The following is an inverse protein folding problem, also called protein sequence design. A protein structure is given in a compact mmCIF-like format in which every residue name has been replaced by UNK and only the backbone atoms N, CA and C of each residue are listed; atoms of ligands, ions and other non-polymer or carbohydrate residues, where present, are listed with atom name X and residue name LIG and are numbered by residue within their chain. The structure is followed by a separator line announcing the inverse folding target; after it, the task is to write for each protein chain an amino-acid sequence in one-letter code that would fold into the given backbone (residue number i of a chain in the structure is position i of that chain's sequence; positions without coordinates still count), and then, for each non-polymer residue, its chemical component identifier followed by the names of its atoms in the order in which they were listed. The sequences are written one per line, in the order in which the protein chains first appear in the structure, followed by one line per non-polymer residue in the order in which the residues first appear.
data_IF_032691337868
#
_entry.id   IF_032691337868
#
_cell.length_a   1.000
_cell.length_b   1.000
_cell.length_c   1.000
_cell.angle_alpha   90.00
_cell.angle_beta   90.00
_cell.angle_gamma   90.00
#
_symmetry.space_group_name_H-M   'P 1'
#
loop_
_entity.id
_entity.type
_entity.pdbx_description
1 polymer ?
#
# COMPACT_ATOMS: atom_id res chain seq x y z
N UNK A 1 -11.23 7.02 -11.30
CA UNK A 1 -10.86 6.67 -10.53
C UNK A 1 -11.63 6.81 -10.02
N UNK A 2 -12.91 6.46 -9.31
CA UNK A 2 -14.04 7.34 -8.85
C UNK A 2 -14.36 7.20 -7.53
N UNK A 3 -13.94 7.12 -6.39
CA UNK A 3 -14.24 6.66 -5.71
C UNK A 3 -13.66 7.81 -4.25
N UNK A 4 -14.83 8.40 -3.09
CA UNK A 4 -14.11 9.00 -1.81
C UNK A 4 -14.41 8.37 -0.69
N UNK A 5 -13.83 8.62 0.66
CA UNK A 5 -14.33 8.13 1.71
C UNK A 5 -14.97 9.16 2.68
N UNK A 6 -15.82 8.96 3.07
CA UNK A 6 -16.49 9.98 4.40
C UNK A 6 -15.71 9.59 5.62
N UNK A 7 -15.20 11.16 5.54
CA UNK A 7 -14.42 11.53 6.96
C UNK A 7 -15.10 11.36 8.29
N UNK A 8 -16.27 11.37 8.40
CA UNK A 8 -17.33 11.37 9.42
C UNK A 8 -17.33 9.72 9.72
N UNK A 9 -17.81 8.68 9.04
CA UNK A 9 -17.83 7.70 9.33
C UNK A 9 -16.86 6.43 8.54
N UNK A 10 -16.00 6.82 7.90
CA UNK A 10 -14.98 6.20 7.09
C UNK A 10 -15.72 5.10 5.61
N UNK A 11 -17.00 5.40 5.64
CA UNK A 11 -17.23 4.58 3.94
C UNK A 11 -16.97 5.20 2.77
N UNK A 12 -16.69 4.07 2.22
CA UNK A 12 -16.30 4.43 0.93
C UNK A 12 -17.59 4.69 0.20
N UNK A 13 -17.33 5.51 -0.67
CA UNK A 13 -18.44 6.05 -1.43
C UNK A 13 -17.96 6.43 -2.99
N UNK A 14 -19.15 6.50 -3.77
CA UNK A 14 -19.00 6.63 -5.07
C UNK A 14 -19.03 8.47 -5.56
N UNK A 15 -18.59 8.71 -6.03
CA UNK A 15 -18.19 10.73 -6.34
C UNK A 15 -19.49 11.61 -6.62
N UNK A 16 -20.13 10.78 -7.08
CA UNK A 16 -22.20 11.15 -7.18
C UNK A 16 -23.14 11.19 -6.12
N UNK A 17 -22.57 11.21 -4.80
CA UNK A 17 -23.42 11.13 -3.96
C UNK A 17 -23.26 12.66 -3.11
N UNK A 18 -24.70 13.35 -3.12
CA UNK A 18 -24.86 14.82 -2.14
C UNK A 18 -24.62 14.11 -0.71
N UNK A 19 -24.95 13.39 -0.03
CA UNK A 19 -24.74 13.03 1.05
C UNK A 19 -24.44 11.22 1.47
N UNK A 20 -23.97 11.37 2.47
CA UNK A 20 -23.47 10.52 2.68
C UNK A 20 -24.53 9.12 2.96
N UNK A 21 -24.17 7.62 2.37
CA UNK A 21 -25.34 6.69 3.02
C UNK A 21 -25.66 6.52 4.24
N UNK A 22 -24.51 6.15 4.83
CA UNK A 22 -24.00 5.26 5.64
C UNK A 22 -23.98 6.25 7.56
N UNK A 23 -24.15 7.71 7.22
CA UNK A 23 -24.33 8.81 8.64
C UNK A 23 -25.14 10.13 8.12
N UNK A 24 -25.72 9.82 6.64
CA UNK A 24 -26.89 10.67 6.74
C UNK A 24 -25.76 12.34 6.81
N UNK A 25 -24.17 12.35 6.72
CA UNK A 25 -23.83 13.81 6.50
C UNK A 25 -23.88 14.19 4.88
N UNK A 26 -23.95 15.21 4.46
CA UNK A 26 -24.02 15.94 3.55
C UNK A 26 -22.09 16.38 2.70
N UNK A 27 -22.03 15.72 1.97
CA UNK A 27 -21.04 15.30 1.09
C UNK A 27 -20.09 16.65 0.74
N UNK A 28 -18.87 17.64 1.04
CA UNK A 28 -18.44 18.30 0.25
C UNK A 28 -17.18 18.12 -0.53
N UNK A 29 -16.93 17.84 -1.45
CA UNK A 29 -15.65 17.86 -2.33
C UNK A 29 -14.36 18.40 -2.59
N UNK A 30 -14.85 20.08 -2.26
CA UNK A 30 -13.59 20.84 -2.19
C UNK A 30 -14.04 22.06 -1.26
N UNK A 31 -13.27 22.85 -1.05
CA UNK A 31 -13.07 23.92 -0.45
C UNK A 31 -12.88 23.74 1.01
N UNK A 32 -13.14 24.72 2.12
CA UNK A 32 -12.39 24.32 3.11
C UNK A 32 -13.28 23.09 3.91
N UNK A 33 -14.00 23.57 3.54
CA UNK A 33 -15.63 22.77 4.21
C UNK A 33 -15.29 21.18 3.84
N UNK A 34 -14.09 20.80 3.32
CA UNK A 34 -13.85 19.46 2.27
C UNK A 34 -13.98 18.52 3.55
N UNK A 35 -15.01 17.60 3.46
CA UNK A 35 -15.66 16.48 4.55
C UNK A 35 -15.10 14.78 3.90
N UNK A 36 -14.27 14.71 3.03
CA UNK A 36 -13.84 13.59 2.08
C UNK A 36 -12.35 13.47 1.91
N UNK A 37 -12.07 12.01 2.29
CA UNK A 37 -10.84 11.53 1.59
C UNK A 37 -10.72 10.70 0.11
N UNK A 38 -10.48 11.89 -0.40
CA UNK A 38 -10.08 11.67 -2.22
C UNK A 38 -8.54 11.14 -2.27
N UNK A 39 -7.85 11.35 -1.38
CA UNK A 39 -6.08 10.47 -1.54
C UNK A 39 -5.96 9.87 -0.33
N UNK A 40 -4.99 9.18 -0.73
CA UNK A 40 -4.38 8.34 0.89
C UNK A 40 -3.44 9.11 1.42
N UNK A 41 -3.16 9.78 2.33
CA UNK A 41 -2.11 10.35 3.79
C UNK A 41 -1.78 9.49 4.49
N UNK A 42 -0.66 8.27 3.88
CA UNK A 42 0.17 7.70 4.71
C UNK A 42 0.74 8.25 5.71
N UNK A 43 0.23 7.67 7.34
CA UNK A 43 1.20 7.88 8.66
C UNK A 43 1.47 6.73 9.26
N UNK A 44 1.57 5.87 8.84
CA UNK A 44 2.24 4.87 8.92
C UNK A 44 2.85 3.55 8.13
N UNK A 45 3.67 3.08 8.34
CA UNK A 45 4.40 1.88 7.64
C UNK A 45 3.98 0.67 7.81
N UNK A 46 3.46 -0.45 7.16
CA UNK A 46 3.44 -1.84 7.18
C UNK A 46 4.19 -2.67 6.72
N UNK A 47 4.56 -3.76 7.63
CA UNK A 47 4.79 -4.59 6.89
C UNK A 47 4.26 -6.61 7.61
N UNK A 48 3.23 -6.74 6.63
CA UNK A 48 2.73 -7.79 6.72
C UNK A 48 3.20 -9.11 6.05
N UNK A 49 4.14 -9.07 5.49
CA UNK A 49 4.00 -10.89 4.41
C UNK A 49 5.59 -10.95 5.13
N UNK A 50 5.19 -12.06 6.21
CA UNK A 50 6.66 -12.79 6.95
C UNK A 50 7.57 -13.68 5.85
N UNK A 51 9.08 -12.88 5.66
CA UNK A 51 9.89 -13.11 4.62
C UNK A 51 9.65 -12.03 3.43
N UNK A 52 8.83 -11.48 3.39
CA UNK A 52 8.89 -10.38 2.09
C UNK A 52 9.78 -8.65 3.03
N UNK A 53 10.48 -8.34 1.87
CA UNK A 53 10.90 -7.02 2.53
C UNK A 53 10.23 -5.89 2.00
N UNK A 54 9.06 -6.27 1.79
CA UNK A 54 7.64 -5.56 1.31
C UNK A 54 7.51 -4.53 2.51
N UNK A 55 7.68 -3.52 2.15
CA UNK A 55 7.46 -2.07 2.93
C UNK A 55 6.05 -1.35 2.78
N UNK A 56 4.80 -1.30 3.03
CA UNK A 56 3.72 -0.58 2.74
C UNK A 56 3.39 0.54 2.99
N UNK A 57 2.80 1.94 2.70
CA UNK A 57 2.80 2.70 3.38
C UNK A 57 0.92 2.75 3.37
N UNK A 58 0.58 3.12 4.64
CA UNK A 58 -0.65 2.57 5.21
C UNK A 58 -1.14 3.96 5.77
N UNK A 59 -2.99 4.12 6.07
CA UNK A 59 -3.10 5.14 7.23
C UNK A 59 -3.94 3.72 8.51
N UNK A 60 -3.19 4.52 9.93
CA UNK A 60 -3.82 4.10 10.44
C UNK A 60 -5.34 4.57 10.93
N UNK A 61 -5.98 3.83 10.92
CA UNK A 61 -7.59 3.89 11.54
C UNK A 61 -8.02 3.59 12.63
N UNK A 62 -7.74 2.48 13.32
CA UNK A 62 -8.06 2.00 15.14
C UNK A 62 -7.40 1.04 15.10
N UNK A 63 -6.95 1.51 16.38
CA UNK A 63 -6.22 0.74 17.71
C UNK A 63 -7.10 -0.51 18.27
N UNK A 64 -6.73 -1.65 18.08
CA UNK A 64 -6.72 -2.97 18.98
C UNK A 64 -6.26 -3.39 20.02
N UNK A 65 -6.77 -4.27 20.94
CA UNK A 65 -5.87 -4.99 22.15
C UNK A 65 -4.36 -5.60 21.56
N UNK A 66 -4.56 -6.22 20.48
CA UNK A 66 -2.92 -6.67 19.64
C UNK A 66 -2.78 -6.76 18.34
N UNK A 67 -3.47 -6.11 17.35
CA UNK A 67 -3.71 -5.87 16.23
C UNK A 67 -4.25 -4.36 15.93
N UNK A 68 -4.04 -3.43 14.97
CA UNK A 68 -4.70 -2.42 14.43
C UNK A 68 -5.21 -2.89 13.17
N UNK A 69 -6.49 -1.72 12.97
CA UNK A 69 -6.81 -1.35 11.45
C UNK A 69 -6.55 -0.10 10.97
N UNK A 70 -5.72 -0.90 9.74
CA UNK A 70 -4.99 0.17 8.94
C UNK A 70 -5.64 0.25 7.37
N UNK A 71 -5.40 0.94 6.39
CA UNK A 71 -5.80 0.93 5.00
C UNK A 71 -4.75 1.36 3.90
N UNK A 72 -4.33 0.69 3.17
CA UNK A 72 -3.54 0.88 1.85
C UNK A 72 -3.83 1.52 0.94
N UNK A 73 -5.45 1.30 0.47
CA UNK A 73 -5.93 1.93 -0.17
C UNK A 73 -7.73 2.46 -0.17
N UNK A 74 -7.84 3.52 -0.67
CA UNK A 74 -9.49 4.04 0.29
C UNK A 74 -10.68 3.05 0.11
N UNK A 75 -10.44 2.19 -0.56
CA UNK A 75 -11.55 1.16 -0.91
C UNK A 75 -11.46 0.46 0.33
N UNK A 76 -10.23 0.06 1.31
CA UNK A 76 -9.90 -0.51 2.31
C UNK A 76 -10.40 -0.17 3.83
N UNK A 77 -10.84 1.16 3.48
CA UNK A 77 -11.54 2.10 4.50
C UNK A 77 -13.12 1.64 4.91
N UNK A 78 -13.60 1.11 4.11
CA UNK A 78 -14.77 0.09 4.39
C UNK A 78 -14.20 -1.41 4.77
N UNK A 79 -13.19 -2.19 4.96
CA UNK A 79 -12.89 -3.18 5.09
C UNK A 79 -11.47 -3.39 5.55
N UNK A 80 -10.70 -2.60 6.87
CA UNK A 80 -9.78 -2.19 6.76
C UNK A 80 -8.87 -3.57 7.00
N UNK A 81 -7.99 -3.27 6.78
CA UNK A 81 -6.54 -4.37 7.04
C UNK A 81 -6.19 -4.51 8.62
N UNK A 82 -6.34 -5.69 9.07
CA UNK A 82 -5.99 -6.06 10.30
C UNK A 82 -4.35 -6.36 10.32
N UNK A 83 -3.60 -5.75 10.88
CA UNK A 83 -2.08 -5.87 11.02
C UNK A 83 -1.69 -5.87 12.86
N UNK A 84 -1.04 -7.10 12.89
CA UNK A 84 -0.41 -7.01 14.06
C UNK A 84 0.28 -5.61 14.62
N UNK A 85 -0.22 -5.20 15.85
CA UNK A 85 0.73 -3.79 16.07
C UNK A 85 2.61 -3.45 15.93
N UNK A 86 3.13 -5.58 16.29
CA UNK A 86 4.69 -5.18 16.16
C UNK A 86 5.21 -4.86 14.62
N UNK A 87 4.26 -5.34 13.30
CA UNK A 87 4.22 -4.54 12.36
C UNK A 87 4.21 -3.53 11.90
N UNK A 88 3.93 -2.48 12.82
CA UNK A 88 2.88 -0.90 11.91
C UNK A 88 3.94 -0.58 13.05
N UNK A 89 4.77 0.60 11.95
CA UNK A 89 5.84 1.55 12.54
C UNK A 89 5.41 3.16 12.04
N UNK A 90 5.84 3.86 12.67
CA UNK A 90 5.92 5.21 12.35
C UNK A 90 6.22 5.39 10.65
N UNK A 91 5.46 6.49 10.10
CA UNK A 91 5.91 6.81 8.70
C UNK A 91 6.97 7.57 8.14
N UNK A 92 7.75 6.46 7.71
CA UNK A 92 9.01 7.53 7.10
C UNK A 92 9.18 7.69 5.56
N UNK A 93 9.20 8.39 4.52
CA UNK A 93 9.28 8.65 3.21
C UNK A 93 10.77 8.43 2.99
N UNK A 94 11.68 8.32 3.99
CA UNK A 94 13.15 8.51 3.04
C UNK A 94 13.44 6.58 3.36
N UNK A 95 12.95 5.75 4.59
CA UNK A 95 13.05 4.57 5.03
C UNK A 95 12.15 3.81 3.59
N UNK A 96 10.97 4.45 3.25
CA UNK A 96 10.38 3.62 2.14
C UNK A 96 10.75 3.45 0.91
N UNK A 97 11.60 5.13 0.30
CA UNK A 97 12.31 5.19 -0.65
C UNK A 97 13.77 4.07 -0.67
N UNK A 98 14.38 4.63 0.42
CA UNK A 98 15.51 3.46 0.59
C UNK A 98 14.95 2.19 0.12
N UNK A 99 14.10 1.44 0.84
CA UNK A 99 13.91 -0.10 1.11
C UNK A 99 13.34 -0.56 -0.56
N UNK A 100 12.96 0.64 -1.19
CA UNK A 100 12.15 0.16 -2.70
C UNK A 100 13.22 0.26 -3.83
N UNK A 101 14.48 1.18 -3.40
CA UNK A 101 15.47 1.13 -3.80
C UNK A 101 16.48 0.29 -4.44
N UNK A 102 16.62 -0.46 -3.15
CA UNK A 102 17.30 -1.77 -2.90
C UNK A 102 16.76 -2.92 -3.50
N UNK A 103 14.93 -2.59 -3.36
CA UNK A 103 14.26 -3.80 -4.13
C UNK A 103 14.27 -3.96 -5.72
N UNK A 104 14.41 -2.95 -6.16
CA UNK A 104 14.78 -2.50 -7.52
C UNK A 104 16.15 -2.90 -8.21
N UNK A 105 16.92 -2.28 -7.17
CA UNK A 105 18.32 -2.96 -7.23
C UNK A 105 18.57 -3.95 -7.22
N UNK A 106 18.03 -5.20 -6.38
CA UNK A 106 18.37 -6.41 -6.24
C UNK A 106 17.76 -7.38 -7.74
N UNK A 107 16.61 -6.60 -8.22
CA UNK A 107 15.78 -7.19 -8.85
C UNK A 107 16.96 -7.21 -10.31
N UNK A 108 16.99 -5.82 -10.32
CA UNK A 108 18.21 -5.63 -11.76
C UNK A 108 19.40 -6.69 -11.66
N UNK A 109 20.14 -6.54 -10.58
CA UNK A 109 20.68 -7.37 -10.29
C UNK A 109 20.78 -9.04 -10.46
N UNK A 110 19.56 -9.85 -10.13
CA UNK A 110 19.41 -10.83 -10.58
C UNK A 110 18.75 -11.17 -11.76
N UNK A 111 17.92 -10.49 -12.75
CA UNK A 111 17.82 -10.35 -14.02
C UNK A 111 19.27 -10.32 -14.72
N UNK A 112 20.44 -9.63 -14.68
CA UNK A 112 21.69 -9.59 -14.85
C UNK A 112 22.46 -10.71 -15.03
N UNK A 113 22.49 -11.58 -13.70
CA UNK A 113 23.34 -12.72 -13.66
C UNK A 113 22.27 -13.74 -14.68
N UNK A 114 21.00 -13.75 -14.31
CA UNK A 114 20.47 -14.71 -14.94
C UNK A 114 20.41 -15.10 -16.83
N UNK A 115 20.71 -13.47 -17.59
CA UNK A 115 21.07 -13.05 -18.71
C UNK A 115 22.43 -13.45 -19.08
N UNK A 116 23.45 -13.36 -18.10
CA UNK A 116 24.69 -13.61 -17.88
C UNK A 116 24.58 -15.20 -18.04
N UNK A 117 23.77 -15.90 -17.14
CA UNK A 117 24.23 -17.61 -17.06
C UNK A 117 23.70 -17.95 -18.31
N UNK A 118 22.62 -17.89 -18.68
CA UNK A 118 21.59 -17.95 -19.88
C UNK A 118 22.86 -17.89 -21.30
N UNK A 119 23.81 -16.59 -21.46
CA UNK A 119 24.64 -16.40 -22.31
C UNK A 119 25.67 -17.48 -22.65
N UNK A 120 25.59 -18.30 -21.21
CA UNK A 120 27.37 -19.05 -20.99
C UNK A 120 26.77 -20.48 -21.48
N UNK A 121 25.09 -20.83 -20.79
CA UNK A 121 24.41 -22.15 -21.45
C UNK A 121 24.51 -21.77 -23.26
N UNK A 122 24.26 -21.30 -23.56
CA UNK A 122 23.85 -20.86 -25.20
C UNK A 122 25.20 -21.05 -25.48
N UNK A 123 26.55 -21.07 -25.01
CA UNK A 123 27.98 -21.22 -25.82
C UNK A 123 28.30 -22.99 -25.29
N UNK A 124 27.51 -23.75 -24.58
CA UNK A 124 27.92 -25.36 -24.64
C UNK A 124 27.44 -25.48 -26.21
N UNK A 125 28.59 -26.30 -26.37
CA UNK A 125 28.65 -27.36 -28.00
C UNK A 125 28.10 -29.07 -27.09
N UNK A 126 27.15 -29.41 -27.59
CA UNK A 126 26.60 -31.12 -27.68
C UNK A 126 27.69 -31.70 -27.36
N UNK A 127 27.59 -32.66 -26.53
CA UNK A 127 28.72 -33.69 -26.55
C UNK A 127 28.60 -34.54 -27.44
N UNK A 128 29.77 -34.73 -28.42
CA UNK A 128 29.48 -36.05 -29.27
C UNK A 128 29.97 -37.20 -29.16
N UNK A 129 28.55 -37.80 -28.67
CA UNK A 129 28.34 -39.34 -29.30
C UNK A 129 28.45 -40.06 -30.46
#
# INVERSE_FOLDING_TARGET
MDGVVCTNCHTWLAIDLETCPSCGTGIVLDGETKNVIDRLQPNCLIHRYAGSDLLEPAVFIKEGKVNAKVATKLKEYAKPLTVPKNEIYTFSQDTLSSIQALRNERTATIMRYDQLIESHWKSLKPYKI
#
